data_IF_780693828857
#
_entry.id   IF_780693828857
#
_cell.length_a   1.000
_cell.length_b   1.000
_cell.length_c   1.000
_cell.angle_alpha   90.00
_cell.angle_beta   90.00
_cell.angle_gamma   90.00
#
_symmetry.space_group_name_H-M   'P 1'
#
loop_
_entity.id
_entity.type
_entity.pdbx_description
1 polymer ?
#
# COMPACT_ATOMS: atom_id res chain seq x y z
N UNK A 1 -21.80 13.83 13.20
CA UNK A 1 -20.40 13.30 12.94
C UNK A 1 -20.43 13.27 11.61
N UNK A 2 -19.62 14.39 11.06
CA UNK A 2 -20.09 14.49 9.68
C UNK A 2 -18.76 14.59 8.52
N UNK A 3 -17.72 14.21 9.13
CA UNK A 3 -16.75 14.11 8.65
C UNK A 3 -15.77 12.66 8.39
N UNK A 4 -16.22 12.12 7.64
CA UNK A 4 -15.31 10.62 7.51
C UNK A 4 -14.22 10.98 7.81
N UNK A 5 -13.00 10.45 8.67
CA UNK A 5 -11.51 10.63 8.64
C UNK A 5 -11.37 9.89 7.30
N UNK A 6 -10.25 10.70 6.24
CA UNK A 6 -9.89 10.78 4.91
C UNK A 6 -9.64 9.37 4.87
N UNK A 7 -10.04 8.67 3.54
CA UNK A 7 -10.39 7.23 3.42
C UNK A 7 -8.79 7.11 3.01
N UNK A 8 -7.54 6.92 3.61
CA UNK A 8 -6.14 7.09 3.29
C UNK A 8 -5.86 5.58 2.83
N UNK A 9 -5.47 5.34 1.46
CA UNK A 9 -5.40 4.11 0.96
C UNK A 9 -3.82 4.28 1.06
N UNK A 10 -3.49 2.96 1.74
CA UNK A 10 -1.92 2.99 2.17
C UNK A 10 -1.25 1.55 0.89
N UNK A 11 -0.42 2.26 -0.06
CA UNK A 11 0.35 0.94 -0.79
C UNK A 11 1.75 1.00 -0.24
N UNK A 12 2.13 -0.33 0.00
CA UNK A 12 3.42 -1.12 -0.16
C UNK A 12 3.78 -1.22 -0.74
N UNK A 13 5.28 -0.63 -1.46
CA UNK A 13 5.93 -1.15 -2.39
C UNK A 13 7.30 -1.78 -2.10
N UNK A 14 8.35 -1.74 -2.91
CA UNK A 14 9.51 -2.69 -2.53
C UNK A 14 9.99 -2.84 -0.98
N UNK A 15 10.80 -2.08 -0.70
CA UNK A 15 11.73 -2.45 0.56
C UNK A 15 10.38 -2.86 1.55
N UNK A 16 9.11 -1.74 1.83
CA UNK A 16 8.17 -1.96 2.53
C UNK A 16 7.30 -2.95 2.63
N UNK A 17 7.21 -3.46 1.21
CA UNK A 17 6.68 -5.10 0.89
C UNK A 17 7.13 -6.25 1.30
N UNK A 18 8.28 -5.72 1.17
CA UNK A 18 9.11 -6.98 1.68
C UNK A 18 9.47 -6.94 3.30
N UNK A 19 9.14 -5.72 3.86
CA UNK A 19 9.29 -5.95 5.12
C UNK A 19 8.05 -6.40 6.13
N UNK A 20 7.10 -6.34 5.48
CA UNK A 20 5.51 -7.03 5.46
C UNK A 20 5.50 -8.24 5.55
N UNK A 21 6.11 -8.96 3.95
CA UNK A 21 6.20 -10.14 3.90
C UNK A 21 6.87 -11.07 4.91
N UNK A 22 7.94 -10.18 5.41
CA UNK A 22 8.77 -10.76 6.33
C UNK A 22 8.29 -10.94 7.87
N UNK A 23 7.37 -10.06 7.47
CA UNK A 23 7.42 -9.68 9.51
C UNK A 23 5.60 -9.16 9.33
N UNK A 24 4.28 -9.96 9.14
CA UNK A 24 2.94 -9.95 8.79
C UNK A 24 2.42 -8.84 10.13
N UNK A 25 3.10 -9.37 10.97
CA UNK A 25 2.59 -8.68 12.41
C UNK A 25 2.88 -7.22 12.28
N UNK A 26 3.51 -6.73 11.20
CA UNK A 26 3.78 -5.36 11.24
C UNK A 26 3.06 -4.29 10.84
N UNK A 27 1.27 -5.51 9.68
CA UNK A 27 0.14 -4.93 9.85
C UNK A 27 -0.72 -4.87 10.34
N UNK A 28 -0.26 -5.11 11.78
CA UNK A 28 -1.26 -4.82 12.52
C UNK A 28 -1.73 -3.66 13.37
N UNK A 29 -0.30 -3.13 13.27
CA UNK A 29 0.04 -2.14 13.39
C UNK A 29 -0.31 -0.54 12.34
N UNK A 30 -0.45 -1.14 11.27
CA UNK A 30 -0.91 0.02 10.33
C UNK A 30 -2.46 0.37 10.54
N UNK A 31 -2.47 1.78 10.75
CA UNK A 31 -4.12 2.38 10.93
C UNK A 31 -5.35 2.44 10.13
N UNK A 32 -4.61 1.74 8.33
CA UNK A 32 -5.41 1.57 7.31
C UNK A 32 -5.21 0.38 6.64
N UNK A 33 -6.09 -0.16 5.65
CA UNK A 33 -5.79 -0.99 4.75
C UNK A 33 -4.47 -1.34 3.99
N UNK A 34 -3.93 -2.25 4.10
CA UNK A 34 -2.84 -2.15 2.82
C UNK A 34 -2.86 -2.90 2.17
N UNK A 35 -2.33 -2.01 0.84
CA UNK A 35 -2.62 -2.79 -0.85
C UNK A 35 -0.90 -3.17 -1.39
N UNK A 36 -1.01 -3.78 -2.36
CA UNK A 36 0.45 -3.88 -3.04
C UNK A 36 0.16 -3.75 -4.22
N UNK A 37 0.61 -3.24 -5.49
CA UNK A 37 0.37 -3.78 -6.81
C UNK A 37 0.82 -4.66 -7.28
N UNK A 38 -0.16 -5.78 -8.26
CA UNK A 38 0.38 -6.76 -8.89
C UNK A 38 0.97 -7.03 -9.17
N UNK A 39 1.88 -5.82 -10.13
CA UNK A 39 3.37 -5.43 -10.76
C UNK A 39 4.64 -6.06 -9.76
N UNK A 40 4.30 -5.25 -8.54
CA UNK A 40 5.07 -5.48 -7.67
C UNK A 40 5.66 -6.69 -6.96
N UNK A 41 3.96 -6.89 -6.77
CA UNK A 41 4.08 -8.51 -6.50
C UNK A 41 4.94 -9.90 -7.42
N UNK A 42 5.07 -9.07 -8.29
CA UNK A 42 5.48 -10.33 -9.75
C UNK A 42 6.92 -9.97 -9.61
N UNK A 43 7.35 -8.84 -9.80
CA UNK A 43 8.54 -8.19 -10.05
C UNK A 43 9.82 -8.73 -8.46
N UNK A 44 8.86 -8.49 -7.44
CA UNK A 44 9.65 -9.36 -6.34
C UNK A 44 9.91 -10.75 -6.14
N UNK A 45 9.11 -11.45 -6.68
CA UNK A 45 8.76 -12.16 -7.04
C UNK A 45 7.42 -13.35 -5.18
N UNK A 46 7.13 -12.90 -5.18
CA UNK A 46 6.44 -12.77 -3.71
C UNK A 46 4.91 -13.80 -4.57
N UNK A 47 5.12 -14.91 -3.95
CA UNK A 47 4.35 -15.99 -4.23
C UNK A 47 3.23 -15.90 -3.30
N UNK A 48 3.33 -15.47 -2.37
CA UNK A 48 2.18 -15.03 -1.34
C UNK A 48 2.03 -13.72 -0.49
N UNK A 49 0.88 -13.11 -0.54
CA UNK A 49 1.18 -12.10 1.05
C UNK A 49 0.39 -12.44 2.05
N UNK A 50 1.18 -12.04 3.14
CA UNK A 50 0.03 -11.68 4.03
C UNK A 50 -1.35 -11.49 3.77
N UNK A 51 -2.17 -12.09 5.08
CA UNK A 51 -3.52 -11.63 5.53
C UNK A 51 -3.42 -10.26 6.13
N UNK A 52 -4.65 -9.37 5.10
CA UNK A 52 -4.77 -7.79 5.40
C UNK A 52 -4.18 -7.41 3.98
N UNK A 53 -2.96 -7.68 3.34
CA UNK A 53 -2.42 -6.62 2.15
C UNK A 53 -3.30 -7.73 0.93
N UNK A 54 -4.28 -5.98 0.08
CA UNK A 54 -5.16 -6.54 -0.98
C UNK A 54 -3.95 -6.14 -1.92
N UNK A 55 -4.06 -7.17 -2.94
CA UNK A 55 -3.57 -6.78 -4.60
C UNK A 55 -4.36 -5.28 -5.18
N UNK A 56 -3.98 -4.57 -5.69
CA UNK A 56 -4.48 -3.97 -6.43
C UNK A 56 -3.81 -3.66 -8.25
N UNK A 57 -4.36 -3.99 -9.06
CA UNK A 57 -4.34 -4.29 -10.47
C UNK A 57 -4.17 -2.56 -10.80
N UNK A 58 -3.69 -2.43 -11.61
CA UNK A 58 -2.96 -1.28 -12.72
C UNK A 58 -4.04 -0.50 -12.83
N UNK A 59 -5.58 -0.86 -13.27
CA UNK A 59 -6.78 -0.35 -13.83
C UNK A 59 -7.10 0.77 -12.38
N UNK A 60 -7.37 0.00 -11.44
CA UNK A 60 -7.97 -0.04 -10.40
C UNK A 60 -6.82 1.63 -9.63
N UNK A 61 -5.33 1.28 -9.94
CA UNK A 61 -4.34 2.19 -9.09
C UNK A 61 -4.65 3.60 -9.92
N UNK A 62 -4.86 3.69 -11.10
CA UNK A 62 -5.03 4.65 -11.45
C UNK A 62 -6.84 5.35 -11.42
N UNK A 63 -7.67 4.57 -11.22
CA UNK A 63 -8.74 5.26 -11.00
C UNK A 63 -8.61 5.50 -9.34
N UNK A 64 -7.79 5.05 -8.11
CA UNK A 64 -7.62 5.90 -7.13
C UNK A 64 -6.73 7.28 -6.91
N UNK A 65 -5.87 7.26 -8.31
CA UNK A 65 -4.84 8.93 -8.11
C UNK A 65 -5.26 9.64 -8.77
N UNK A 66 -6.83 9.36 -9.62
CA UNK A 66 -7.72 10.30 -10.27
C UNK A 66 -8.75 10.54 -9.40
N UNK A 67 -9.05 10.03 -8.22
CA UNK A 67 -10.33 10.38 -7.15
C UNK A 67 -9.46 11.02 -6.08
N UNK A 68 -8.14 10.19 -5.87
CA UNK A 68 -7.68 10.96 -4.57
C UNK A 68 -7.34 12.73 -4.46
N UNK A 69 -8.06 13.29 -3.32
CA UNK A 69 -7.74 14.68 -3.16
C UNK A 69 -6.16 14.86 -3.35
N UNK A 70 -5.69 13.90 -2.36
CA UNK A 70 -3.99 14.31 -2.77
C UNK A 70 -3.50 13.13 -2.25
N UNK A 71 -2.08 13.02 -2.91
CA UNK A 71 -1.04 11.86 -3.34
C UNK A 71 0.31 11.78 -2.55
N UNK A 72 0.43 11.04 -1.41
CA UNK A 72 2.02 11.36 -1.06
C UNK A 72 2.88 10.04 -1.36
N UNK A 73 3.98 10.23 -1.74
CA UNK A 73 5.03 9.23 -1.82
C UNK A 73 5.93 9.54 -0.79
N UNK A 74 6.31 8.61 0.17
CA UNK A 74 7.38 8.51 1.12
C UNK A 74 8.30 7.21 0.59
N UNK A 75 9.76 8.03 0.02
CA UNK A 75 10.95 7.32 -0.17
C UNK A 75 11.87 8.39 0.42
N UNK A 76 13.16 7.29 0.59
CA UNK A 76 13.98 8.20 0.85
C UNK A 76 14.79 9.54 0.52
N UNK A 77 14.10 10.13 0.08
CA UNK A 77 14.32 11.55 -0.85
C UNK A 77 13.14 12.31 0.11
N UNK A 78 12.51 11.77 0.67
CA UNK A 78 11.54 13.20 1.69
C UNK A 78 12.11 13.25 3.13
N UNK A 79 13.36 13.17 3.22
CA UNK A 79 13.75 13.16 4.86
C UNK A 79 14.78 14.07 4.92
N UNK A 80 15.35 14.86 4.01
CA UNK A 80 16.21 15.67 3.65
C UNK A 80 15.55 17.33 4.68
#
# INVERSE_FOLDING_TARGET
>A
MPWLEQSVTLILSEQALLAVCEEPERLAQLPFPAYALQQEVALLGLQTLPAGVIQLGAARWVELTLTATTYQVWDHTCLS
#
